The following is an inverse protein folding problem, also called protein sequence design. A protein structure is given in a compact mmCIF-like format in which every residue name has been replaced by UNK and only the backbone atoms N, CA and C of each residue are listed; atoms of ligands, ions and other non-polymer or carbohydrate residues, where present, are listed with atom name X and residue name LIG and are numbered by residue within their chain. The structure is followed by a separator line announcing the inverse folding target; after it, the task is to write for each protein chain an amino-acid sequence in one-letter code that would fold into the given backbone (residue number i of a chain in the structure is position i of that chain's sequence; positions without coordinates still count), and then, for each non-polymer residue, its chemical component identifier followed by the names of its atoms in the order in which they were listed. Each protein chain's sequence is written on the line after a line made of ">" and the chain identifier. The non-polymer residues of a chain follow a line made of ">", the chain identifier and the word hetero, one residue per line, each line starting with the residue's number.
data_IF_916571191288
#
_entry.id   IF_916571191288
#
_cell.length_a   1.000
_cell.length_b   1.000
_cell.length_c   1.000
_cell.angle_alpha   90.00
_cell.angle_beta   90.00
_cell.angle_gamma   90.00
#
_symmetry.space_group_name_H-M   'P 1'
#
loop_
_entity.id
_entity.type
_entity.pdbx_description
1 polymer ?
#
# COMPACT_ATOMS: atom_id res chain seq x y z
N UNK A 1 -66.14 -24.53 15.60
CA UNK A 1 -64.96 -23.61 16.07
C UNK A 1 -63.91 -24.06 15.17
N UNK A 2 -63.61 -23.47 13.89
CA UNK A 2 -62.27 -23.21 13.43
C UNK A 2 -61.50 -22.39 13.59
N UNK A 3 -60.18 -22.73 14.21
CA UNK A 3 -58.93 -22.05 14.34
C UNK A 3 -58.36 -22.04 13.47
N UNK A 4 -57.95 -20.69 12.69
CA UNK A 4 -57.22 -20.56 11.69
C UNK A 4 -55.89 -20.33 12.18
N UNK A 5 -54.63 -20.74 12.02
CA UNK A 5 -53.38 -20.28 12.35
C UNK A 5 -52.91 -20.03 11.25
N UNK A 6 -52.41 -18.50 11.78
CA UNK A 6 -51.96 -17.25 11.18
C UNK A 6 -50.34 -17.73 10.98
N UNK A 7 -49.61 -18.52 10.16
CA UNK A 7 -48.58 -18.30 9.99
C UNK A 7 -47.43 -17.35 9.76
N UNK A 8 -47.11 -16.53 10.96
CA UNK A 8 -46.55 -15.64 10.67
C UNK A 8 -44.54 -15.81 10.25
N UNK A 9 -44.63 -15.58 8.57
CA UNK A 9 -43.78 -15.77 7.95
C UNK A 9 -42.44 -14.75 8.11
N UNK A 10 -41.79 -14.70 9.20
CA UNK A 10 -40.39 -13.26 9.44
C UNK A 10 -39.65 -13.80 8.27
N UNK A 11 -39.77 -12.74 7.87
CA UNK A 11 -38.54 -12.81 6.27
C UNK A 11 -37.26 -12.10 7.43
N UNK A 12 -36.30 -13.03 7.44
CA UNK A 12 -35.23 -12.60 7.65
C UNK A 12 -34.29 -11.71 6.30
N UNK A 13 -34.19 -10.53 6.14
CA UNK A 13 -33.80 -10.04 5.00
C UNK A 13 -32.27 -9.58 5.83
N UNK A 14 -31.57 -10.41 4.66
CA UNK A 14 -30.21 -10.51 4.99
C UNK A 14 -29.54 -8.25 4.41
N UNK A 15 -29.35 -8.22 5.92
CA UNK A 15 -28.87 -6.66 6.24
C UNK A 15 -27.64 -6.96 5.18
N UNK A 16 -27.06 -5.95 4.09
CA UNK A 16 -25.88 -6.37 3.58
C UNK A 16 -24.88 -5.37 4.31
N UNK A 17 -23.64 -6.24 5.17
CA UNK A 17 -22.91 -5.18 5.79
C UNK A 17 -22.09 -4.81 4.71
N UNK A 18 -22.47 -3.47 4.33
CA UNK A 18 -21.54 -3.17 3.48
C UNK A 18 -20.10 -2.48 4.36
N UNK A 19 -18.90 -2.97 3.80
CA UNK A 19 -17.78 -2.22 4.92
C UNK A 19 -17.87 -0.84 4.20
N UNK A 20 -18.09 0.15 5.44
CA UNK A 20 -18.16 1.65 5.11
C UNK A 20 -16.28 2.18 5.41
N UNK A 21 -15.68 2.42 4.55
CA UNK A 21 -14.56 2.96 4.42
C UNK A 21 -13.84 4.30 4.87
N UNK A 22 -13.87 4.96 5.92
CA UNK A 22 -13.62 6.48 5.93
C UNK A 22 -12.05 6.61 5.75
N UNK A 23 -11.59 8.10 4.78
CA UNK A 23 -10.29 7.99 5.48
C UNK A 23 -9.78 9.09 6.60
N UNK A 24 -8.48 8.26 6.46
CA UNK A 24 -7.72 8.82 7.98
C UNK A 24 -6.95 10.21 7.75
N UNK A 25 -6.34 9.54 6.23
CA UNK A 25 -5.55 10.55 5.74
C UNK A 25 -4.80 9.90 4.56
N UNK A 26 -4.13 11.18 3.70
CA UNK A 26 -3.64 10.45 2.37
C UNK A 26 -2.04 11.83 2.35
N UNK A 27 -0.98 10.49 1.67
CA UNK A 27 0.50 10.88 1.55
C UNK A 27 1.08 10.59 0.53
N UNK A 28 1.62 11.95 -0.43
CA UNK A 28 2.30 11.60 -1.71
C UNK A 28 3.88 10.91 -1.37
N UNK A 29 3.93 10.06 -2.57
CA UNK A 29 5.36 9.42 -2.38
C UNK A 29 5.88 9.95 -3.38
N UNK A 30 6.60 10.96 -3.48
CA UNK A 30 7.69 11.62 -4.69
C UNK A 30 9.00 10.67 -4.92
N UNK A 31 9.57 10.76 -5.65
CA UNK A 31 10.83 10.13 -6.21
C UNK A 31 11.53 11.31 -6.75
N UNK A 32 12.62 11.93 -6.15
CA UNK A 32 12.71 13.15 -6.69
C UNK A 32 11.68 14.29 -6.67
N UNK A 33 11.22 15.09 -8.03
CA UNK A 33 9.90 16.14 -8.14
C UNK A 33 9.32 15.47 -8.64
N UNK A 34 9.23 13.97 -9.05
CA UNK A 34 7.96 13.09 -9.57
C UNK A 34 7.10 12.81 -8.53
N UNK A 35 5.72 12.91 -8.34
CA UNK A 35 4.64 12.13 -7.91
C UNK A 35 4.49 10.76 -8.63
N UNK A 36 4.83 9.63 -8.19
CA UNK A 36 4.67 8.00 -8.46
C UNK A 36 3.27 7.65 -7.99
N UNK A 37 2.91 7.88 -6.63
CA UNK A 37 1.76 7.24 -6.48
C UNK A 37 1.34 8.14 -4.97
N UNK A 38 -0.05 8.38 -5.05
CA UNK A 38 -0.69 9.31 -3.54
C UNK A 38 -1.19 7.57 -2.59
N UNK A 39 -0.64 7.73 -1.52
CA UNK A 39 -1.29 6.66 -0.98
C UNK A 39 -2.53 7.16 0.73
N UNK A 40 -3.72 6.32 0.58
CA UNK A 40 -4.51 6.83 1.30
C UNK A 40 -4.89 5.58 2.24
N UNK A 41 -4.94 6.07 4.00
CA UNK A 41 -5.15 5.00 4.80
C UNK A 41 -6.53 5.19 4.93
N UNK A 42 -7.59 4.36 5.51
CA UNK A 42 -8.80 4.08 5.83
C UNK A 42 -9.18 3.37 6.29
N UNK A 43 -9.76 3.24 7.24
CA UNK A 43 -10.68 2.70 8.23
C UNK A 43 -11.74 2.58 8.80
N UNK A 44 -13.02 1.85 9.80
CA UNK A 44 -14.43 1.92 9.81
C UNK A 44 -15.13 3.20 10.02
N UNK A 45 -14.16 3.87 11.10
CA UNK A 45 -14.10 5.38 12.05
C UNK A 45 -13.75 6.26 11.71
N UNK A 46 -13.13 6.31 10.38
CA UNK A 46 -12.10 7.41 10.00
C UNK A 46 -10.68 7.36 10.86
N UNK A 47 -10.68 6.29 12.44
CA UNK A 47 -9.22 6.79 13.28
C UNK A 47 -8.34 5.83 13.00
N UNK A 48 -7.51 5.76 13.10
CA UNK A 48 -6.18 4.88 13.38
C UNK A 48 -5.42 4.72 14.62
N UNK A 49 -5.48 3.44 14.94
CA UNK A 49 -4.66 3.33 16.49
C UNK A 49 -3.24 2.31 15.75
N UNK A 50 -2.69 1.81 16.35
CA UNK A 50 -1.63 0.94 16.33
C UNK A 50 -2.23 -0.37 16.38
N UNK A 51 -1.87 -1.09 15.19
CA UNK A 51 -2.09 -2.29 14.88
C UNK A 51 -3.81 -3.02 15.24
N UNK A 52 -4.42 -1.80 14.59
CA UNK A 52 -6.10 -1.27 14.40
C UNK A 52 -6.15 -2.57 12.89
N UNK A 53 -7.27 -3.49 13.26
CA UNK A 53 -7.56 -3.95 12.02
C UNK A 53 -9.69 -3.86 11.78
N UNK A 54 -10.30 -3.80 11.08
CA UNK A 54 -9.58 -3.97 9.53
C UNK A 54 -9.09 -2.62 9.38
N UNK A 55 -7.97 -2.42 8.18
CA UNK A 55 -7.40 -1.20 7.57
C UNK A 55 -8.05 -1.28 5.76
N UNK A 56 -7.61 -0.40 5.61
CA UNK A 56 -7.55 -0.23 3.85
C UNK A 56 -6.36 0.75 4.01
N UNK A 57 -5.23 0.01 2.70
CA UNK A 57 -4.29 0.83 2.15
C UNK A 57 -4.31 1.07 0.47
N UNK A 58 -5.15 2.57 -0.09
CA UNK A 58 -5.46 2.60 -1.25
C UNK A 58 -3.74 3.33 -2.23
N UNK A 59 -3.45 3.09 -3.27
CA UNK A 59 -2.34 3.43 -3.70
C UNK A 59 -2.86 3.98 -5.33
N UNK A 60 -2.93 4.72 -5.33
CA UNK A 60 -2.85 6.02 -6.54
C UNK A 60 -2.12 5.80 -7.46
N UNK A 61 -1.84 5.04 -8.65
CA UNK A 61 -0.32 5.78 -9.27
C UNK A 61 -0.48 6.84 -10.33
N UNK A 62 0.24 7.75 -10.22
CA UNK A 62 0.42 9.09 -11.52
C UNK A 62 1.51 8.72 -12.48
N UNK A 63 2.15 7.29 -12.62
CA UNK A 63 3.13 7.39 -13.92
C UNK A 63 3.25 5.50 -13.53
N UNK A 64 3.85 5.04 -14.47
CA UNK A 64 3.50 3.60 -14.81
C UNK A 64 5.04 3.13 -13.94
N UNK A 65 4.29 1.88 -13.33
CA UNK A 65 5.06 0.86 -12.20
C UNK A 65 5.04 -0.57 -12.72
N UNK A 66 6.00 -1.14 -13.13
CA UNK A 66 6.47 -2.44 -13.57
C UNK A 66 5.92 -3.22 -12.10
N UNK A 67 4.80 -4.12 -12.01
CA UNK A 67 3.97 -4.88 -10.87
C UNK A 67 4.93 -5.89 -10.72
N UNK A 68 6.20 -6.61 -10.92
CA UNK A 68 7.39 -7.72 -10.88
C UNK A 68 8.06 -6.62 -9.58
N UNK A 69 8.48 -5.42 -10.09
CA UNK A 69 9.39 -4.18 -9.45
C UNK A 69 8.71 -4.22 -8.45
N UNK A 70 7.59 -3.27 -8.18
CA UNK A 70 6.85 -3.07 -7.01
C UNK A 70 6.89 -4.40 -6.11
N UNK A 71 6.46 -5.43 -6.35
CA UNK A 71 6.88 -6.81 -5.35
C UNK A 71 8.22 -6.86 -4.56
N UNK A 72 8.93 -6.98 -5.64
CA UNK A 72 10.64 -6.39 -4.91
C UNK A 72 10.43 -5.42 -4.35
N UNK A 73 10.25 -4.24 -4.04
CA UNK A 73 10.23 -3.04 -3.34
C UNK A 73 9.45 -3.21 -2.04
N UNK A 74 8.46 -3.68 -2.38
CA UNK A 74 7.41 -3.97 -0.93
C UNK A 74 8.08 -4.85 -0.08
N UNK A 75 8.88 -5.83 -0.95
CA UNK A 75 9.39 -7.50 0.32
C UNK A 75 10.77 -6.77 1.38
N UNK A 76 11.27 -5.47 -0.16
CA UNK A 76 12.46 -5.17 0.96
C UNK A 76 12.40 -4.72 1.91
N UNK A 77 11.00 -3.84 1.83
CA UNK A 77 10.57 -3.00 3.09
C UNK A 77 10.38 -4.11 4.23
N UNK A 78 9.71 -4.99 4.01
CA UNK A 78 9.28 -5.96 4.75
C UNK A 78 10.16 -6.67 5.40
N UNK A 79 11.36 -6.89 4.82
CA UNK A 79 12.27 -7.51 5.29
C UNK A 79 13.39 -6.09 6.31
N UNK A 80 12.89 -5.17 5.91
CA UNK A 80 13.86 -4.09 6.90
C UNK A 80 13.08 -3.82 7.96
N UNK A 81 11.61 -4.88 8.37
CA UNK A 81 10.70 -4.15 8.94
C UNK A 81 11.10 -5.88 10.07
N UNK A 82 12.55 -6.79 9.80
CA UNK A 82 12.62 -8.15 10.28
C UNK A 82 11.65 -9.37 9.98
N UNK A 83 10.70 -9.33 8.75
CA UNK A 83 10.12 -10.14 8.08
C UNK A 83 11.20 -11.61 8.76
N UNK A 84 10.97 -12.82 8.71
CA UNK A 84 11.45 -14.49 7.95
C UNK A 84 11.67 -14.49 6.39
N UNK A 85 13.20 -14.51 6.28
CA UNK A 85 13.46 -14.70 4.89
C UNK A 85 12.11 -15.83 3.98
N UNK A 86 12.49 -17.12 4.42
CA UNK A 86 11.66 -17.86 3.89
C UNK A 86 10.26 -17.64 3.27
N UNK A 87 9.23 -16.50 4.42
CA UNK A 87 8.14 -16.02 4.50
C UNK A 87 8.46 -15.03 2.96
N UNK A 88 9.23 -14.21 3.22
CA UNK A 88 9.07 -12.99 2.52
C UNK A 88 9.54 -13.84 0.98
N UNK A 89 10.38 -14.44 0.84
CA UNK A 89 10.39 -15.38 -0.76
C UNK A 89 9.36 -16.12 -1.37
N UNK A 90 8.44 -16.74 -0.22
CA UNK A 90 7.12 -16.63 -0.37
C UNK A 90 6.06 -15.71 -1.41
N UNK A 91 6.13 -15.26 -0.25
CA UNK A 91 4.93 -13.89 -0.60
C UNK A 91 5.59 -13.16 -1.59
N UNK A 92 7.09 -12.61 -1.82
CA UNK A 92 7.36 -12.23 -3.25
C UNK A 92 6.82 -13.01 -4.35
N UNK A 93 7.16 -14.32 -4.20
CA UNK A 93 6.23 -15.15 -5.52
C UNK A 93 4.86 -14.85 -5.43
N UNK A 94 4.26 -14.63 -4.49
CA UNK A 94 2.75 -14.22 -4.52
C UNK A 94 2.23 -13.22 -5.15
N UNK A 95 3.32 -12.29 -4.82
CA UNK A 95 2.84 -11.02 -5.12
C UNK A 95 3.21 -10.58 -6.87
N UNK A 96 4.47 -11.37 -7.15
CA UNK A 96 4.94 -11.20 -8.35
C UNK A 96 3.81 -12.32 -9.47
N UNK A 97 3.34 -13.03 -8.82
CA UNK A 97 2.01 -13.65 -9.75
C UNK A 97 0.91 -13.14 -9.91
N UNK A 98 0.53 -12.37 -9.00
CA UNK A 98 -0.86 -11.22 -9.22
C UNK A 98 -0.73 -10.41 -9.55
N UNK A 99 0.72 -9.64 -9.39
CA UNK A 99 0.57 -7.90 -9.91
C UNK A 99 0.80 -7.75 -11.13
N UNK A 100 -0.05 -6.98 -11.99
CA UNK A 100 0.43 -6.78 -13.29
C UNK A 100 0.72 -5.64 -13.50
N UNK A 101 1.35 -4.83 -14.30
CA UNK A 101 2.02 -3.62 -13.92
C UNK A 101 0.65 -2.27 -14.50
N UNK A 102 1.63 -1.54 -13.82
CA UNK A 102 0.01 -0.76 -13.21
C UNK A 102 0.36 0.67 -13.91
N UNK A 103 -0.64 1.35 -14.44
CA UNK A 103 -0.54 2.57 -15.38
C UNK A 103 -0.98 3.73 -14.44
N UNK A 104 -1.16 4.75 -15.00
CA UNK A 104 -1.29 6.28 -14.47
C UNK A 104 -3.06 6.16 -14.10
N UNK A 105 -3.36 6.60 -13.09
CA UNK A 105 -4.81 6.53 -12.71
C UNK A 105 -4.96 5.00 -11.90
N UNK A 106 -4.49 3.94 -12.34
CA UNK A 106 -4.59 2.66 -11.36
C UNK A 106 -5.17 2.92 -10.33
N UNK A 107 -5.42 2.29 -9.40
CA UNK A 107 -5.66 2.27 -7.80
C UNK A 107 -5.74 0.60 -7.28
N UNK A 108 -4.60 0.49 -6.62
CA UNK A 108 -4.09 -0.49 -6.07
C UNK A 108 -4.68 -0.63 -4.68
N UNK A 109 -5.65 -1.37 -4.06
CA UNK A 109 -5.91 -1.55 -2.51
C UNK A 109 -5.54 -2.50 -1.93
N UNK A 110 -4.72 -2.40 -0.69
CA UNK A 110 -4.55 -3.43 0.20
C UNK A 110 -5.54 -3.55 1.28
N UNK A 111 -6.40 -4.80 1.59
CA UNK A 111 -7.71 -4.71 2.64
C UNK A 111 -6.82 -5.81 3.43
N UNK A 112 -6.62 -5.47 4.54
CA UNK A 112 -6.20 -6.27 5.86
C UNK A 112 -6.97 -6.71 6.45
N UNK A 113 -7.65 -7.49 6.86
CA UNK A 113 -8.47 -8.01 8.29
C UNK A 113 -7.78 -8.80 8.95
N UNK A 114 -8.40 -8.99 10.56
CA UNK A 114 -8.27 -10.20 11.19
C UNK A 114 -7.71 -11.26 11.05
N UNK A 115 -8.20 -12.05 9.93
CA UNK A 115 -7.65 -12.99 9.75
C UNK A 115 -7.02 -13.18 8.35
N UNK A 116 -7.12 -11.83 7.50
CA UNK A 116 -6.31 -12.35 6.02
C UNK A 116 -5.93 -10.89 5.75
N UNK A 117 -5.07 -11.01 4.94
CA UNK A 117 -5.59 -9.59 3.81
C UNK A 117 -5.23 -10.08 2.04
N UNK A 118 -5.99 -9.06 1.38
CA UNK A 118 -5.68 -9.39 0.12
C UNK A 118 -5.90 -8.08 -0.64
N UNK A 119 -5.54 -8.22 -1.95
CA UNK A 119 -5.40 -7.16 -3.04
C UNK A 119 -6.57 -6.94 -4.18
N UNK A 120 -6.64 -5.65 -4.28
CA UNK A 120 -7.97 -5.03 -5.16
C UNK A 120 -7.33 -4.10 -6.23
N UNK A 121 -6.77 -4.93 -7.55
CA UNK A 121 -6.66 -3.05 -8.58
C UNK A 121 -7.97 -2.72 -9.12
N UNK A 122 -8.31 -1.35 -8.95
CA UNK A 122 -9.18 -0.82 -9.42
C UNK A 122 -10.27 -1.70 -8.96
N UNK A 123 -11.63 -2.30 -9.06
CA UNK A 123 -12.82 -2.69 -8.89
C UNK A 123 -12.11 -4.16 -8.84
N UNK A 124 -11.08 -4.54 -8.80
CA UNK A 124 -11.12 -6.67 -8.96
C UNK A 124 -10.34 -6.79 -8.37
N UNK A 125 -10.73 -8.09 -7.19
CA UNK A 125 -9.81 -8.50 -6.48
C UNK A 125 -8.95 -9.33 -7.13
N UNK A 126 -7.83 -9.02 -6.94
CA UNK A 126 -6.48 -10.01 -7.16
C UNK A 126 -6.47 -11.68 -6.33
N UNK A 127 -6.45 -12.47 -7.60
CA UNK A 127 -6.49 -13.73 -6.88
C UNK A 127 -5.92 -14.37 -6.27
N UNK A 128 -5.45 -13.79 -4.82
CA UNK A 128 -4.36 -14.46 -3.41
C UNK A 128 -4.65 -13.85 -2.26
N UNK A 129 -5.12 -14.71 -1.31
CA UNK A 129 -5.11 -14.14 0.09
C UNK A 129 -3.82 -14.22 1.24
N UNK A 130 -3.38 -13.23 1.73
CA UNK A 130 -2.38 -13.41 2.50
C UNK A 130 -2.21 -13.14 4.15
N UNK A 131 -1.58 -14.10 4.80
CA UNK A 131 -1.22 -14.26 5.96
C UNK A 131 -1.63 -12.91 6.80
N UNK A 132 -1.94 -13.15 8.21
CA UNK A 132 -2.14 -11.67 8.80
C UNK A 132 -0.38 -11.11 9.32
N UNK A 133 0.13 -12.32 9.33
CA UNK A 133 1.66 -11.88 9.53
C UNK A 133 1.93 -10.44 8.23
N UNK A 134 1.77 -11.32 7.02
CA UNK A 134 1.95 -10.18 5.81
C UNK A 134 1.36 -8.87 5.94
N UNK A 135 0.17 -9.26 6.49
CA UNK A 135 -0.97 -8.04 6.36
C UNK A 135 0.01 -6.60 7.45
N UNK A 136 0.09 -7.58 8.80
CA UNK A 136 0.87 -6.88 10.04
C UNK A 136 2.05 -6.13 9.00
N UNK A 137 2.84 -6.75 8.71
CA UNK A 137 3.86 -5.92 8.00
C UNK A 137 3.85 -5.40 6.70
N UNK A 138 3.09 -5.47 5.74
CA UNK A 138 3.14 -4.92 4.69
C UNK A 138 2.24 -2.95 5.32
N UNK A 139 1.20 -3.38 6.52
CA UNK A 139 1.00 -2.17 6.53
C UNK A 139 2.28 -1.49 7.49
N UNK A 140 2.85 -2.16 8.25
CA UNK A 140 4.14 -1.74 9.14
C UNK A 140 4.96 -0.82 7.87
N UNK A 141 4.98 -0.83 6.96
CA UNK A 141 5.74 -0.42 5.67
C UNK A 141 5.95 0.90 6.10
N UNK A 142 4.55 1.56 6.23
CA UNK A 142 4.08 3.49 6.20
C UNK A 142 3.80 3.53 7.54
N UNK A 143 3.05 2.28 8.63
CA UNK A 143 3.00 2.42 9.64
C UNK A 143 3.58 2.55 10.82
N UNK A 144 4.76 1.91 10.54
CA UNK A 144 5.66 1.68 11.93
C UNK A 144 5.99 2.83 11.91
N UNK A 145 6.73 3.07 13.65
CA UNK A 145 7.71 3.93 13.63
C UNK A 145 8.97 3.47 13.32
N UNK A 146 9.36 2.13 12.93
CA UNK A 146 10.45 2.18 12.22
C UNK A 146 10.90 2.11 10.86
N UNK A 147 9.85 2.54 10.28
CA UNK A 147 10.04 2.56 8.77
C UNK A 147 10.22 3.47 7.79
N UNK A 148 10.98 2.98 6.55
CA UNK A 148 11.61 4.20 5.96
C UNK A 148 11.05 5.01 5.51
N UNK A 149 9.55 4.75 5.95
CA UNK A 149 8.84 6.07 5.51
C UNK A 149 8.16 6.61 6.62
N UNK A 150 8.66 6.96 7.31
CA UNK A 150 8.21 7.42 8.68
C UNK A 150 7.92 8.68 8.32
N UNK A 151 8.38 9.77 7.37
CA UNK A 151 8.28 11.26 6.71
C UNK A 151 6.64 11.02 6.28
N UNK A 152 6.03 10.09 5.87
CA UNK A 152 4.39 10.07 5.41
C UNK A 152 3.98 9.80 6.36
N UNK A 153 4.12 9.33 7.30
CA UNK A 153 3.08 8.66 8.42
C UNK A 153 2.22 10.08 9.25
N UNK A 154 2.80 11.15 9.26
CA UNK A 154 2.14 12.53 10.20
C UNK A 154 0.75 12.69 8.87
N UNK A 155 0.76 13.08 7.66
CA UNK A 155 -0.16 13.29 6.62
C UNK A 155 -0.85 11.54 6.46
N UNK A 156 -0.53 10.56 6.39
CA UNK A 156 -1.06 9.33 6.28
C UNK A 156 -1.67 8.97 7.61
N UNK A 157 -1.88 9.47 8.95
CA UNK A 157 -2.37 9.34 10.20
C UNK A 157 -3.24 10.91 10.27
N UNK A 158 -3.57 11.46 9.39
CA UNK A 158 -4.46 12.48 9.55
C UNK A 158 -4.03 13.75 10.17
N UNK A 159 -2.80 13.69 10.85
CA UNK A 159 -1.92 14.94 11.55
C UNK A 159 -1.65 16.19 11.42
N UNK A 160 -1.06 16.16 9.88
CA UNK A 160 -0.77 17.05 9.29
C UNK A 160 -1.40 16.85 7.45
N UNK A 161 -1.86 18.14 6.78
CA UNK A 161 -2.54 18.02 5.88
C UNK A 161 -1.48 18.03 4.77
N UNK A 162 -1.81 17.37 3.65
CA UNK A 162 -0.96 16.73 2.67
C UNK A 162 -0.77 17.94 1.99
N UNK A 163 0.43 18.56 2.14
CA UNK A 163 0.69 19.71 1.09
C UNK A 163 1.72 19.37 0.04
N UNK A 164 1.26 18.81 -0.80
CA UNK A 164 2.33 19.20 -1.87
C UNK A 164 3.06 19.92 -2.36
N UNK A 165 4.77 19.83 -2.12
CA UNK A 165 5.35 21.29 -1.77
C UNK A 165 5.75 21.81 -3.04
N UNK A 166 4.76 22.19 -3.66
CA UNK A 166 4.51 22.89 -5.12
C UNK A 166 5.44 24.10 -5.53
N UNK A 167 5.93 24.46 -3.95
CA UNK A 167 7.46 26.12 -3.78
C UNK A 167 8.29 25.65 -3.36
N UNK A 168 8.63 24.16 -2.90
CA UNK A 168 10.29 24.45 -2.27
C UNK A 168 11.37 24.11 -3.53
N UNK A 169 11.30 23.56 -4.56
CA UNK A 169 11.77 23.89 -5.49
C UNK A 169 12.49 25.14 -6.41
N UNK A 170 12.59 26.10 -5.98
CA UNK A 170 12.99 27.42 -6.65
C UNK A 170 14.70 27.48 -6.35
N UNK A 171 15.46 26.42 -5.35
CA UNK A 171 16.73 26.40 -5.32
C UNK A 171 17.73 25.25 -5.28
N UNK A 172 17.57 24.42 -6.59
CA UNK A 172 18.45 23.36 -7.54
C UNK A 172 19.34 23.70 -8.12
N UNK A 173 20.14 23.30 -8.27
CA UNK A 173 20.77 23.48 -9.60
C UNK A 173 20.73 22.43 -10.51
N UNK A 174 20.54 23.39 -12.00
CA UNK A 174 20.56 22.72 -13.39
C UNK A 174 20.97 20.47 -13.24
N UNK A 175 20.42 19.99 -13.00
CA UNK A 175 20.77 18.39 -13.31
C UNK A 175 20.49 18.20 -14.98
N UNK A 176 21.62 17.42 -14.95
CA UNK A 176 21.41 17.42 -16.68
C UNK A 176 20.27 16.39 -17.07
N UNK A 177 19.81 16.82 -18.13
CA UNK A 177 18.64 15.40 -18.84
C UNK A 177 18.95 14.17 -18.39
N UNK A 178 18.49 13.39 -17.72
CA UNK A 178 18.31 11.96 -16.95
C UNK A 178 17.85 11.06 -18.45
N UNK A 179 18.98 10.00 -19.35
CA UNK A 179 18.74 9.05 -19.90
C UNK A 179 17.28 8.43 -19.63
N UNK A 180 16.71 8.27 -20.97
CA UNK A 180 15.26 7.72 -21.11
C UNK A 180 15.51 6.50 -19.81
N UNK A 181 16.25 5.78 -19.90
CA UNK A 181 16.52 4.16 -19.23
C UNK A 181 16.81 4.12 -17.42
N UNK A 182 16.61 5.49 -17.05
CA UNK A 182 16.84 6.14 -15.88
C UNK A 182 15.02 6.47 -14.88
N UNK A 183 14.56 6.53 -16.09
CA UNK A 183 12.97 7.18 -15.79
C UNK A 183 12.09 5.96 -15.16
N UNK A 184 12.47 4.57 -14.54
CA UNK A 184 11.68 3.56 -14.29
C UNK A 184 11.83 3.87 -13.03
N UNK A 185 10.76 4.10 -11.91
CA UNK A 185 10.74 4.30 -10.87
C UNK A 185 10.53 3.30 -9.84
N UNK A 186 11.94 3.23 -9.55
CA UNK A 186 12.82 2.48 -8.53
C UNK A 186 12.86 3.15 -7.06
N UNK A 187 12.35 2.08 -6.18
CA UNK A 187 13.00 2.70 -4.36
C UNK A 187 13.28 3.49 -4.36
N UNK A 188 12.90 4.04 -2.78
CA UNK A 188 13.46 5.36 -2.30
C UNK A 188 15.00 5.92 -2.34
N UNK A 189 15.60 6.90 -2.65
CA UNK A 189 16.99 6.72 -2.78
C UNK A 189 17.72 7.01 -1.17
N UNK A 190 17.15 5.95 -0.67
CA UNK A 190 18.10 6.20 0.74
C UNK A 190 18.46 3.98 0.98
N UNK A 191 18.84 3.71 0.14
CA UNK A 191 19.13 2.73 0.12
C UNK A 191 20.40 3.00 -0.65
N UNK A 192 21.41 3.03 0.19
CA UNK A 192 23.24 2.72 -0.11
C UNK A 192 23.39 1.76 -1.16
N UNK A 193 23.68 1.98 -2.39
CA UNK A 193 24.06 1.25 -3.51
C UNK A 193 25.50 0.83 -3.02
N UNK A 194 25.47 -0.55 -1.89
CA UNK A 194 26.96 -1.14 -1.87
C UNK A 194 27.79 -1.37 -2.67
N UNK A 195 27.95 -0.20 -4.36
CA UNK A 195 29.40 -0.13 -4.73
C UNK A 195 30.27 -0.25 -3.95
N UNK A 196 30.74 -2.23 -3.78
CA UNK A 196 31.46 -2.76 -3.61
C UNK A 196 31.95 -3.41 -4.82
N UNK A 197 32.30 -2.75 -6.04
CA UNK A 197 32.98 -3.80 -6.76
C UNK A 197 34.11 -4.63 -6.41
N UNK A 198 34.29 -5.65 -6.52
CA UNK A 198 35.66 -6.81 -5.96
C UNK A 198 36.73 -6.29 -7.59
N UNK A 199 37.75 -5.65 -7.26
CA UNK A 199 38.70 -5.56 -8.06
C UNK A 199 39.32 -6.73 -8.20
N UNK A 200 38.96 -7.15 -9.62
CA UNK A 200 39.89 -8.64 -9.89
C UNK A 200 41.09 -8.00 -10.43
N UNK A 201 41.88 -8.46 -9.26
CA UNK A 201 43.40 -8.75 -9.30
C UNK A 201 43.89 -9.72 -9.80
#
# INVERSE_FOLDING_TARGET
>A
MKLKSLLFILSLFPTALSAHWVNVGTADYNWGPFLVYSIDLATEDGAYQENQLPIMLSFKYEKPVEGKNFAISLIKEIEFLKADKAKSDAWLKDMQAIFPDFSPNDVLRYIALPDRGYFMLNDSILDHEFDPEFSRLFAGIWLSPNSNFIKLQPQLLGKEKNTTPAEEFKTQPEIAPLNEEDASPQLPPNFPLNNKNPEFG
#
